data_IF_402521248925
#
_entry.id   IF_402521248925
#
_cell.length_a   1.000
_cell.length_b   1.000
_cell.length_c   1.000
_cell.angle_alpha   90.00
_cell.angle_beta   90.00
_cell.angle_gamma   90.00
#
_symmetry.space_group_name_H-M   'P 1'
#
loop_
_entity.id
_entity.type
_entity.pdbx_description
1 polymer ?
#
# COMPACT_ATOMS: atom_id res chain seq x y z
N UNK A 1 -14.73 -13.45 -7.63
CA UNK A 1 -13.93 -13.74 -6.62
C UNK A 1 -14.24 -12.46 -5.27
N UNK A 2 -14.40 -13.42 -4.24
CA UNK A 2 -15.09 -12.06 -3.04
C UNK A 2 -13.98 -11.16 -2.61
N UNK A 3 -12.84 -11.07 -3.16
CA UNK A 3 -11.99 -10.04 -3.12
C UNK A 3 -11.89 -8.86 -4.19
N UNK A 4 -12.92 -9.29 -5.06
CA UNK A 4 -12.92 -8.23 -6.29
C UNK A 4 -12.99 -6.32 -6.04
N UNK A 5 -13.82 -5.86 -5.11
CA UNK A 5 -13.77 -4.43 -5.00
C UNK A 5 -12.33 -4.54 -4.06
N UNK A 6 -12.11 -5.08 -3.18
CA UNK A 6 -10.84 -5.15 -2.43
C UNK A 6 -9.24 -5.05 -3.57
N UNK A 7 -9.39 -5.96 -4.01
CA UNK A 7 -8.44 -5.77 -5.06
C UNK A 7 -8.51 -4.57 -6.40
N UNK A 8 -9.69 -4.36 -7.05
CA UNK A 8 -9.81 -2.85 -7.51
C UNK A 8 -9.39 -1.81 -6.70
N UNK A 9 -10.05 -1.48 -5.55
CA UNK A 9 -9.38 -0.38 -4.64
C UNK A 9 -7.64 -0.39 -4.50
N UNK A 10 -6.98 -1.87 -4.33
CA UNK A 10 -5.96 -1.74 -3.69
C UNK A 10 -5.11 -1.14 -5.25
N UNK A 11 -5.55 -1.67 -6.30
CA UNK A 11 -4.88 -1.72 -7.77
C UNK A 11 -5.43 0.18 -7.93
N UNK A 12 -6.58 0.50 -8.07
CA UNK A 12 -6.63 1.46 -8.49
C UNK A 12 -6.49 3.41 -7.73
N UNK A 13 -6.74 2.98 -6.28
CA UNK A 13 -6.62 3.66 -5.40
C UNK A 13 -5.07 3.55 -4.75
N UNK A 14 -4.70 2.43 -4.40
CA UNK A 14 -3.53 2.63 -3.53
C UNK A 14 -2.72 2.49 -4.34
N UNK A 15 -2.49 1.68 -5.00
CA UNK A 15 -0.72 1.04 -5.93
C UNK A 15 -0.57 2.55 -6.96
N UNK A 16 -1.40 3.49 -7.37
CA UNK A 16 -0.58 4.62 -7.97
C UNK A 16 0.12 5.60 -6.83
N UNK A 17 -0.38 5.22 -5.63
CA UNK A 17 -0.01 6.21 -4.38
C UNK A 17 1.61 5.60 -3.53
N UNK A 18 1.66 4.34 -3.83
CA UNK A 18 2.98 3.78 -2.87
C UNK A 18 3.99 4.16 -3.82
N UNK A 19 4.79 4.40 -3.06
CA UNK A 19 6.13 4.34 -3.33
C UNK A 19 6.87 2.80 -3.80
N UNK A 20 7.87 2.77 -4.75
CA UNK A 20 9.12 2.01 -5.49
C UNK A 20 9.21 1.14 -3.92
N UNK A 21 10.04 1.77 -2.79
CA UNK A 21 10.10 1.37 -1.79
C UNK A 21 8.92 1.03 -0.81
N UNK A 22 8.11 1.54 -0.87
CA UNK A 22 6.61 1.03 -0.02
C UNK A 22 5.98 -0.67 -0.59
N UNK A 23 5.88 -0.08 -2.26
CA UNK A 23 5.83 -1.39 -2.74
C UNK A 23 6.41 -2.69 -2.50
N UNK A 24 7.65 -2.46 -2.27
CA UNK A 24 8.73 -3.35 -1.77
C UNK A 24 8.21 -4.07 -0.69
N UNK A 25 8.41 -3.19 0.57
CA UNK A 25 8.47 -3.33 1.81
C UNK A 25 7.24 -4.56 2.07
N UNK A 26 6.10 -4.10 1.45
CA UNK A 26 4.49 -4.85 1.54
C UNK A 26 4.53 -5.75 0.93
N UNK A 27 5.27 -5.84 -0.35
CA UNK A 27 5.45 -7.34 -0.76
C UNK A 27 6.08 -8.55 -0.11
N UNK A 28 7.41 -7.92 0.43
CA UNK A 28 8.13 -8.83 0.67
C UNK A 28 7.17 -9.45 2.67
N UNK A 29 6.60 -8.48 3.12
CA UNK A 29 5.82 -8.95 4.35
C UNK A 29 4.84 -9.88 3.63
N UNK A 30 3.69 -9.43 2.57
CA UNK A 30 2.94 -10.39 2.03
C UNK A 30 3.08 -11.82 1.71
N UNK A 31 4.75 -11.73 0.82
CA UNK A 31 5.54 -13.47 0.89
C UNK A 31 5.64 -13.85 1.89
N UNK A 32 6.23 -12.99 2.78
CA UNK A 32 6.55 -13.93 4.23
C UNK A 32 5.52 -14.36 5.34
N UNK A 33 3.74 -14.13 5.11
CA UNK A 33 3.21 -13.94 5.97
C UNK A 33 3.42 -13.37 7.22
N UNK A 34 4.36 -12.05 7.27
CA UNK A 34 4.80 -11.52 8.48
C UNK A 34 3.79 -11.51 9.42
N UNK A 35 4.32 -11.70 10.57
CA UNK A 35 3.51 -11.23 11.90
C UNK A 35 3.44 -9.37 12.08
N UNK A 36 4.49 -8.65 11.38
CA UNK A 36 4.47 -7.74 11.70
C UNK A 36 3.15 -7.01 10.69
N UNK A 37 2.75 -7.98 10.21
CA UNK A 37 1.50 -7.66 8.97
C UNK A 37 0.71 -7.16 10.09
N UNK A 38 -0.24 -6.49 10.82
CA UNK A 38 -0.92 -6.55 11.74
C UNK A 38 -2.32 -6.05 10.92
N UNK A 39 -3.70 -7.06 11.51
CA UNK A 39 -4.94 -5.97 10.89
C UNK A 39 -5.15 -4.58 11.49
N UNK A 40 -5.19 -3.50 10.19
CA UNK A 40 -5.82 -1.84 9.72
C UNK A 40 -6.96 -2.09 10.71
N UNK A 41 -7.34 -2.39 11.57
CA UNK A 41 -8.70 -1.62 12.28
C UNK A 41 -8.63 -0.55 12.94
N UNK A 42 -8.10 0.73 12.41
CA UNK A 42 -8.56 1.73 12.99
C UNK A 42 -9.09 2.25 13.88
N UNK A 43 -9.78 1.45 14.21
CA UNK A 43 -11.34 1.49 15.52
C UNK A 43 -11.05 1.33 16.82
N UNK A 44 -10.26 -0.11 16.58
CA UNK A 44 -9.83 -0.37 18.12
C UNK A 44 -8.37 -0.32 18.93
N UNK A 45 -7.31 -0.20 18.20
CA UNK A 45 -6.04 0.10 18.97
C UNK A 45 -5.69 1.13 17.13
N UNK A 46 -4.31 1.66 17.80
CA UNK A 46 -4.11 2.36 17.00
C UNK A 46 -2.66 1.68 16.18
N UNK A 47 -3.13 1.56 14.73
CA UNK A 47 -2.81 0.18 13.55
C UNK A 47 -1.42 0.51 13.00
N UNK A 48 0.12 -0.02 14.12
CA UNK A 48 0.88 -0.02 13.65
C UNK A 48 1.15 -1.08 13.06
N UNK A 49 2.10 -1.18 12.13
CA UNK A 49 2.38 -2.06 10.79
C UNK A 49 0.89 -2.78 10.47
N UNK A 50 0.17 -2.31 9.84
CA UNK A 50 -1.20 -2.42 8.95
C UNK A 50 -0.38 -2.04 7.28
N UNK A 51 -0.45 -2.91 6.23
CA UNK A 51 -0.04 -2.51 5.27
C UNK A 51 -0.33 -0.43 5.22
N UNK A 52 -1.28 -0.21 5.37
CA UNK A 52 -0.68 1.31 5.17
C UNK A 52 0.32 2.13 5.98
N UNK A 53 0.28 1.18 6.87
CA UNK A 53 1.30 2.12 8.19
C UNK A 53 2.60 1.33 7.40
N UNK A 54 3.13 0.17 6.97
CA UNK A 54 3.93 -0.19 6.30
C UNK A 54 4.58 0.60 4.64
N UNK A 55 3.57 1.02 3.97
CA UNK A 55 3.50 2.00 2.81
C UNK A 55 4.02 3.22 3.38
N UNK A 56 3.44 4.07 4.33
CA UNK A 56 3.39 4.89 5.23
C UNK A 56 4.96 5.23 5.46
N UNK A 57 5.31 4.57 6.27
CA UNK A 57 6.54 4.63 6.87
C UNK A 57 7.68 4.39 5.90
N UNK A 58 7.44 4.00 4.11
CA UNK A 58 8.27 4.26 3.34
C UNK A 58 8.03 4.97 2.37
N UNK A 59 7.15 5.83 2.79
CA UNK A 59 6.98 6.71 1.87
C UNK A 59 7.23 7.99 2.05
N UNK A 60 8.05 9.18 1.05
CA UNK A 60 9.10 9.74 1.60
C UNK A 60 7.91 11.39 2.77
N UNK A 61 6.90 11.31 2.02
CA UNK A 61 5.91 12.65 2.32
C UNK A 61 5.45 12.46 4.12
N UNK A 62 5.40 10.84 4.22
CA UNK A 62 5.09 10.32 5.72
C UNK A 62 5.82 9.40 6.60
N UNK A 63 7.36 9.53 6.38
CA UNK A 63 8.61 8.45 6.73
C UNK A 63 8.54 8.88 8.36
N UNK A 64 8.47 10.08 8.56
CA UNK A 64 8.52 11.12 9.57
C UNK A 64 7.71 10.74 10.59
N UNK A 65 6.20 10.56 10.18
CA UNK A 65 5.33 9.82 10.88
C UNK A 65 5.35 8.93 11.56
N UNK A 66 4.95 8.86 13.21
CA UNK A 66 5.37 7.21 13.86
C UNK A 66 4.10 6.68 13.95
N UNK A 67 2.66 7.72 14.76
CA UNK A 67 1.91 7.19 15.36
C UNK A 67 0.60 6.81 14.65
N UNK A 68 0.43 8.06 13.75
CA UNK A 68 -0.49 8.00 12.37
C UNK A 68 -0.07 8.36 11.10
N UNK A 69 1.05 7.21 10.77
CA UNK A 69 1.49 6.90 9.45
C UNK A 69 0.34 6.55 7.74
N UNK A 70 -0.13 5.40 8.67
CA UNK A 70 -0.94 4.86 7.57
C UNK A 70 -2.32 5.52 7.77
N UNK A 71 -2.90 5.99 8.38
CA UNK A 71 -4.07 7.18 8.51
C UNK A 71 -4.21 8.12 7.51
N UNK A 72 -2.72 8.85 7.83
CA UNK A 72 -2.13 10.15 7.15
C UNK A 72 -2.24 9.82 5.78
N UNK A 73 -1.43 8.76 5.30
CA UNK A 73 -1.25 8.42 3.94
C UNK A 73 -2.39 7.48 3.34
N UNK A 74 -3.19 7.30 3.74
CA UNK A 74 -4.49 6.97 3.32
C UNK A 74 -5.35 8.30 2.70
N UNK A 75 -5.30 9.14 4.42
CA UNK A 75 -6.47 10.04 3.89
C UNK A 75 -5.62 11.22 3.12
N UNK A 76 -3.97 11.54 3.07
CA UNK A 76 -3.67 12.87 2.15
C UNK A 76 -2.83 12.59 1.41
N UNK A 77 -2.61 11.22 1.17
CA UNK A 77 -1.50 10.92 0.37
C UNK A 77 -3.12 10.17 -0.79
N UNK A 78 -3.41 8.76 -0.68
CA UNK A 78 -4.03 8.14 -1.41
C UNK A 78 -5.57 8.63 -1.49
N UNK A 79 -6.18 9.75 -0.99
CA UNK A 79 -7.39 10.10 -0.98
C UNK A 79 -8.58 9.77 -0.27
N UNK A 80 -8.13 8.36 0.67
CA UNK A 80 -8.97 7.35 1.00
C UNK A 80 -9.48 7.22 2.09
N UNK A 81 -10.43 6.93 2.25
CA UNK A 81 -11.28 7.20 4.12
C UNK A 81 -10.85 5.87 4.72
N UNK A 82 -10.12 5.87 5.49
CA UNK A 82 -9.76 3.89 6.03
C UNK A 82 -11.09 3.31 6.83
N UNK A 83 -11.82 4.19 7.23
CA UNK A 83 -13.24 3.52 7.94
C UNK A 83 -14.00 2.68 6.14
N UNK A 84 -13.94 3.16 4.74
CA UNK A 84 -14.82 2.94 4.00
C UNK A 84 -13.56 2.29 3.31
N UNK A 85 -12.67 1.98 3.43
CA UNK A 85 -11.88 1.14 2.35
C UNK A 85 -11.89 -0.19 2.52
N UNK A 86 -12.00 -1.13 1.21
CA UNK A 86 -12.77 -2.35 0.91
C UNK A 86 -11.46 -2.87 1.26
N UNK A 87 -10.26 -2.56 0.86
CA UNK A 87 -8.50 -2.86 1.17
C UNK A 87 -8.94 -3.41 2.41
N UNK A 88 -8.94 -2.32 3.45
CA UNK A 88 -8.72 -2.65 4.74
C UNK A 88 -9.21 -3.14 5.66
N UNK A 89 -10.79 -3.43 5.01
CA UNK A 89 -12.01 -4.07 5.89
C UNK A 89 -11.73 -6.06 5.23
N UNK A 90 -11.22 -6.01 4.08
CA UNK A 90 -10.76 -7.47 3.48
C UNK A 90 -9.47 -7.86 4.50
N UNK A 91 -8.62 -6.85 4.45
CA UNK A 91 -7.39 -7.35 5.41
C UNK A 91 -7.73 -7.56 6.35
N UNK A 92 -8.93 -6.87 7.42
CA UNK A 92 -8.99 -6.87 8.87
C UNK A 92 -9.93 -8.28 8.92
N UNK A 93 -10.82 -8.24 8.22
CA UNK A 93 -11.21 -9.77 9.15
C UNK A 93 -10.95 -11.22 8.30
N UNK A 94 -9.67 -11.23 7.34
CA UNK A 94 -9.22 -12.37 6.90
C UNK A 94 -7.77 -12.82 6.30
N UNK A 95 -7.18 -11.68 6.67
CA UNK A 95 -5.49 -11.01 5.98
C UNK A 95 -4.73 -12.02 5.99
N UNK A 96 -4.34 -12.51 6.85
CA UNK A 96 -2.90 -12.86 7.40
C UNK A 96 -3.38 -14.62 7.21
N UNK A 97 -4.43 -14.96 7.55
CA UNK A 97 -4.92 -16.21 7.77
C UNK A 97 -5.45 -16.85 6.30
N UNK A 98 -5.93 -15.72 5.58
CA UNK A 98 -6.38 -16.16 4.05
C UNK A 98 -5.31 -16.08 3.31
N UNK A 99 -4.68 -17.35 2.38
CA UNK A 99 -3.59 -17.56 1.98
C UNK A 99 -3.75 -16.47 0.03
N UNK A 100 -5.47 -17.03 -0.06
CA UNK A 100 -5.73 -16.34 -1.78
C UNK A 100 -5.95 -15.01 -1.74
N UNK A 101 -6.15 -14.52 -0.65
CA UNK A 101 -6.35 -12.97 -0.55
C UNK A 101 -4.70 -12.26 -1.05
N UNK A 102 -3.79 -12.62 0.30
CA UNK A 102 -2.21 -12.75 0.42
C UNK A 102 -2.03 -13.00 -0.65
N UNK A 103 -1.94 -13.50 -1.53
CA UNK A 103 -1.14 -14.21 -3.04
C UNK A 103 -1.98 -12.76 -3.69
N UNK A 104 -3.08 -12.91 -3.99
CA UNK A 104 -3.85 -11.51 -5.13
C UNK A 104 -3.50 -10.05 -4.55
N UNK A 105 -3.24 -9.71 -3.40
CA UNK A 105 -2.69 -8.50 -3.37
C UNK A 105 -0.71 -8.44 -3.65
N UNK A 106 0.14 -9.59 -3.57
CA UNK A 106 1.24 -9.90 -4.03
C UNK A 106 1.56 -9.91 -5.18
N UNK A 107 0.61 -10.57 -5.80
CA UNK A 107 0.47 -10.51 -7.35
C UNK A 107 0.27 -9.12 -7.72
N UNK A 108 -0.75 -8.24 -7.54
CA UNK A 108 -1.07 -6.49 -7.83
C UNK A 108 0.19 -6.08 -7.50
N UNK A 109 1.00 -6.24 -6.23
CA UNK A 109 2.46 -5.07 -5.98
C UNK A 109 3.19 -6.04 -7.04
N UNK A 110 3.45 -7.07 -6.97
CA UNK A 110 4.70 -7.52 -8.15
C UNK A 110 3.90 -7.06 -10.15
N UNK A 111 3.10 -7.26 -10.04
CA UNK A 111 2.40 -6.84 -11.36
C UNK A 111 3.48 -4.89 -11.06
N UNK A 112 2.39 -4.06 -10.48
CA UNK A 112 2.68 -2.97 -10.54
C UNK A 112 4.55 -2.67 -10.47
N UNK A 113 4.99 -3.30 -9.49
CA UNK A 113 6.56 -2.88 -9.94
C UNK A 113 6.89 -3.52 -11.25
N UNK A 114 6.96 -4.18 -11.66
CA UNK A 114 7.01 -4.68 -13.65
C UNK A 114 6.54 -3.93 -14.48
N UNK A 115 5.82 -3.48 -14.07
CA UNK A 115 4.76 -2.30 -14.79
C UNK A 115 5.43 -1.04 -14.62
N UNK A 116 6.19 -0.88 -13.33
CA UNK A 116 7.08 0.61 -13.47
C UNK A 116 8.49 0.54 -13.94
N UNK A 117 8.87 -0.86 -14.12
CA UNK A 117 10.56 -0.98 -14.69
C UNK A 117 10.40 -1.08 -15.86
N UNK A 118 9.02 -1.11 -16.37
CA UNK A 118 8.94 -1.25 -18.30
C UNK A 118 8.62 0.33 -18.64
N UNK A 119 8.51 1.10 -17.38
CA UNK A 119 8.25 2.78 -17.79
C UNK A 119 9.38 3.13 -18.27
N UNK A 120 10.11 3.81 -19.39
CA UNK A 120 11.32 4.22 -19.67
C UNK A 120 11.63 5.96 -18.94
N UNK A 121 13.22 5.87 -18.32
CA UNK A 121 13.68 6.27 -17.51
C UNK A 121 13.23 8.26 -18.11
N UNK A 122 12.50 8.10 -19.23
CA UNK A 122 12.60 9.67 -20.26
C UNK A 122 11.56 10.79 -19.81
N UNK A 123 10.83 10.67 -17.91
CA UNK A 123 10.67 11.51 -17.55
C UNK A 123 10.43 12.11 -16.82
N UNK A 124 11.91 11.69 -15.38
CA UNK A 124 12.45 13.16 -14.89
C UNK A 124 13.63 14.01 -15.76
N UNK A 125 13.79 13.60 -17.02
CA UNK A 125 14.40 15.27 -17.62
C UNK A 125 13.98 16.35 -17.85
N UNK A 126 12.10 16.25 -18.33
CA UNK A 126 11.40 17.23 -18.49
C UNK A 126 11.13 18.22 -17.53
N UNK A 127 10.92 17.80 -16.25
CA UNK A 127 11.36 18.75 -15.10
C UNK A 127 12.37 19.56 -14.56
N UNK A 128 13.38 19.22 -14.80
CA UNK A 128 14.84 19.68 -14.74
C UNK A 128 15.59 20.61 -15.65
N UNK A 129 14.91 20.23 -17.10
CA UNK A 129 15.26 21.01 -17.97
C UNK A 129 14.42 22.19 -18.21
N UNK A 130 13.36 22.53 -18.11
CA UNK A 130 12.47 23.06 -17.82
C UNK A 130 12.82 24.47 -16.43
N UNK A 131 13.53 24.43 -15.96
CA UNK A 131 14.25 25.07 -14.71
C UNK A 131 15.32 25.38 -15.29
N UNK A 132 16.64 25.53 -15.99
CA UNK A 132 17.54 25.59 -16.06
C UNK A 132 17.62 26.59 -17.44
#
# INVERSE_FOLDING_TARGET
>A
MPWTRCLEEFREVWLPNVTISGLDRVSELLEQASPLLIHGMFTHAMPRGCLATHIAWHHPKTTHITLDAGITWLTKIARLNPATSETIKAWDSVGLSNWELRQELLTACRNELARREKLPVNRIKTHLEALA
#
